data_IF_910382541724
#
_entry.id   IF_910382541724
#
_cell.length_a   1.000
_cell.length_b   1.000
_cell.length_c   1.000
_cell.angle_alpha   90.00
_cell.angle_beta   90.00
_cell.angle_gamma   90.00
#
_symmetry.space_group_name_H-M   'P 1'
#
loop_
_entity.id
_entity.type
_entity.pdbx_description
1 polymer ?
#
# COMPACT_ATOMS: atom_id res chain seq x y z
N UNK A 1 24.48 26.74 -12.87
CA UNK A 1 23.58 26.44 -13.39
C UNK A 1 23.14 25.27 -12.43
N UNK A 2 21.99 25.60 -11.51
CA UNK A 2 21.87 24.20 -10.41
C UNK A 2 20.69 23.77 -10.95
N UNK A 3 20.96 22.50 -11.51
CA UNK A 3 19.68 20.64 -11.32
C UNK A 3 19.85 20.72 -9.96
N UNK A 4 18.34 21.60 -9.96
CA UNK A 4 17.72 20.66 -8.42
C UNK A 4 17.03 19.79 -8.73
N UNK A 5 17.29 18.51 -9.12
CA UNK A 5 16.40 17.64 -9.00
C UNK A 5 15.76 17.35 -7.72
N UNK A 6 14.70 17.96 -6.71
CA UNK A 6 14.16 17.58 -6.12
C UNK A 6 13.40 15.92 -6.19
N UNK A 7 13.86 15.44 -4.96
CA UNK A 7 13.42 14.28 -5.18
C UNK A 7 11.97 13.95 -3.93
N UNK A 8 11.12 13.53 -4.19
CA UNK A 8 9.82 13.48 -3.75
C UNK A 8 9.11 11.89 -3.53
N UNK A 9 9.64 12.13 -1.98
CA UNK A 9 8.89 10.50 -1.63
C UNK A 9 7.28 10.57 -1.00
N UNK A 10 6.96 9.57 -1.55
CA UNK A 10 5.27 9.38 -0.85
C UNK A 10 5.71 8.76 0.46
N UNK A 11 4.76 9.16 1.26
CA UNK A 11 4.87 8.69 2.50
C UNK A 11 3.23 7.40 2.79
N UNK A 12 2.63 7.16 1.64
CA UNK A 12 1.87 6.45 1.47
C UNK A 12 1.84 5.89 -0.03
N UNK A 13 1.21 4.79 -0.42
CA UNK A 13 0.70 3.74 -1.58
C UNK A 13 0.65 4.95 -2.76
N UNK A 14 -0.41 5.82 -2.56
CA UNK A 14 -0.57 6.40 -3.78
C UNK A 14 -0.08 8.24 -3.38
N UNK A 15 0.32 8.90 -4.80
CA UNK A 15 0.61 10.14 -4.52
C UNK A 15 -0.18 10.71 -5.92
N UNK A 16 -0.64 11.71 -5.54
CA UNK A 16 -1.14 12.81 -6.30
C UNK A 16 -0.45 13.93 -6.62
N UNK A 17 0.32 14.01 -8.30
CA UNK A 17 0.90 15.18 -9.21
C UNK A 17 -0.51 15.63 -9.97
N UNK A 18 -0.08 16.73 -9.34
CA UNK A 18 -0.92 17.91 -10.14
C UNK A 18 -0.26 18.77 -11.15
N UNK A 19 -0.16 18.81 -12.29
CA UNK A 19 0.64 19.76 -13.48
C UNK A 19 -0.11 20.32 -14.53
N UNK A 20 -0.36 21.79 -13.98
CA UNK A 20 -1.45 22.94 -15.40
C UNK A 20 -0.30 23.84 -16.14
N UNK A 21 -0.70 23.53 -17.30
CA UNK A 21 -0.46 24.54 -18.35
C UNK A 21 -1.19 25.26 -18.62
N UNK A 22 -0.98 26.40 -19.36
CA UNK A 22 -1.38 27.73 -20.00
C UNK A 22 -2.01 27.68 -21.55
N UNK A 23 -0.76 26.53 -21.82
CA UNK A 23 -0.98 26.25 -23.43
C UNK A 23 -0.20 27.43 -24.90
N UNK A 24 0.26 27.84 -23.54
CA UNK A 24 1.33 29.25 -24.47
C UNK A 24 2.79 29.17 -24.77
N UNK A 25 3.33 29.04 -25.51
CA UNK A 25 5.05 29.10 -25.60
C UNK A 25 5.54 27.67 -24.64
N UNK A 26 5.54 26.78 -25.41
CA UNK A 26 5.97 25.40 -24.94
C UNK A 26 7.22 25.06 -25.21
N UNK A 27 8.53 25.14 -24.11
CA UNK A 27 9.96 25.12 -24.91
C UNK A 27 10.34 23.79 -24.34
N UNK A 28 9.53 22.95 -23.25
CA UNK A 28 10.39 21.84 -23.01
C UNK A 28 9.63 21.12 -22.35
N UNK A 29 9.65 19.88 -22.45
CA UNK A 29 8.42 19.01 -21.89
C UNK A 29 9.10 19.02 -19.79
N UNK A 30 8.27 18.82 -18.82
CA UNK A 30 8.17 18.00 -17.90
C UNK A 30 8.35 16.80 -17.84
N UNK A 31 9.71 16.03 -17.12
CA UNK A 31 10.00 14.58 -17.27
C UNK A 31 10.32 14.01 -16.28
N UNK A 32 9.24 13.12 -16.10
CA UNK A 32 8.93 12.19 -14.41
C UNK A 32 9.16 11.04 -14.65
N UNK A 33 10.43 10.31 -13.48
CA UNK A 33 10.00 9.23 -13.51
C UNK A 33 10.05 8.82 -12.01
N UNK A 34 9.31 7.51 -11.75
CA UNK A 34 8.70 6.94 -10.87
C UNK A 34 9.52 5.44 -10.88
N UNK A 35 10.01 5.39 -9.43
CA UNK A 35 10.21 4.07 -9.27
C UNK A 35 9.75 3.61 -7.56
N UNK A 36 9.51 2.54 -7.10
CA UNK A 36 9.48 2.26 -5.87
C UNK A 36 10.60 2.02 -5.24
N UNK A 37 10.94 2.72 -3.68
CA UNK A 37 11.96 3.41 -2.92
C UNK A 37 12.30 1.49 -2.27
N UNK A 38 10.96 0.70 -2.23
CA UNK A 38 10.83 -0.41 -1.36
C UNK A 38 10.61 -1.64 -1.71
N UNK A 39 11.47 -2.07 -2.29
CA UNK A 39 10.91 -3.79 -3.10
C UNK A 39 11.31 -4.41 -2.09
N UNK A 40 11.33 -4.17 -0.88
CA UNK A 40 11.95 -5.25 0.39
C UNK A 40 11.06 -4.77 2.08
N UNK A 41 9.68 -4.14 1.67
CA UNK A 41 9.05 -4.25 2.95
C UNK A 41 8.95 -5.64 2.90
N UNK A 42 8.66 -6.62 4.02
CA UNK A 42 8.25 -7.39 4.51
C UNK A 42 6.31 -7.10 4.28
N UNK A 43 6.06 -7.43 3.07
CA UNK A 43 4.47 -7.20 2.37
C UNK A 43 4.14 -8.37 3.75
N UNK A 44 3.11 -7.68 4.04
CA UNK A 44 2.00 -8.17 4.71
C UNK A 44 1.60 -9.54 3.24
N UNK A 45 2.16 -11.01 3.39
CA UNK A 45 2.02 -10.81 2.45
C UNK A 45 0.66 -11.36 1.44
N UNK A 46 0.39 -10.65 1.03
CA UNK A 46 -0.33 -10.66 -0.34
C UNK A 46 -1.88 -10.87 0.27
N UNK A 47 -2.69 -10.02 0.67
CA UNK A 47 -4.08 -10.36 1.06
C UNK A 47 -4.31 -11.55 1.46
N UNK A 48 -4.69 -11.66 2.54
CA UNK A 48 -5.06 -12.94 3.55
C UNK A 48 -6.63 -12.85 3.24
N UNK A 49 -6.54 -13.86 2.04
CA UNK A 49 -7.94 -14.09 1.65
C UNK A 49 -8.47 -14.94 2.82
N UNK A 50 -9.30 -14.63 4.04
CA UNK A 50 -9.83 -15.61 4.61
C UNK A 50 -11.16 -16.02 4.39
N UNK A 51 -11.09 -17.17 4.34
CA UNK A 51 -12.47 -17.88 4.26
C UNK A 51 -12.78 -18.40 5.20
N UNK A 52 -14.10 -17.94 5.63
CA UNK A 52 -14.54 -18.16 7.06
C UNK A 52 -15.51 -18.79 6.98
N UNK A 53 -14.85 -20.27 8.24
CA UNK A 53 -15.87 -21.52 8.33
C UNK A 53 -16.16 -21.33 9.65
N UNK A 54 -16.86 -22.68 9.89
CA UNK A 54 -17.56 -23.29 11.44
C UNK A 54 -16.74 -23.28 12.32
N UNK A 55 -15.48 -23.42 12.05
CA UNK A 55 -14.10 -23.77 12.93
C UNK A 55 -13.79 -22.15 13.46
N UNK A 56 -13.12 -21.75 14.60
CA UNK A 56 -12.64 -21.03 15.12
C UNK A 56 -11.05 -20.51 14.22
N UNK A 57 -11.11 -19.47 13.83
CA UNK A 57 -10.12 -19.13 12.75
C UNK A 57 -9.31 -18.00 13.62
N UNK A 58 -8.21 -18.44 13.79
CA UNK A 58 -7.17 -17.45 14.75
C UNK A 58 -6.10 -16.51 13.56
N UNK A 59 -6.35 -14.87 13.57
CA UNK A 59 -6.06 -13.96 12.94
C UNK A 59 -5.25 -13.58 13.81
N UNK A 60 -3.60 -13.50 13.53
CA UNK A 60 -2.96 -12.92 14.68
C UNK A 60 -1.86 -11.41 13.45
N UNK A 61 -1.54 -10.38 13.78
CA UNK A 61 -0.09 -10.08 12.97
C UNK A 61 0.67 -10.67 12.36
N UNK A 62 1.53 -10.53 11.63
CA UNK A 62 2.48 -11.33 11.18
C UNK A 62 3.37 -10.84 12.38
N UNK A 63 4.10 -12.19 12.48
CA UNK A 63 5.25 -12.66 13.27
C UNK A 63 5.05 -12.82 14.73
N UNK A 64 3.68 -12.87 15.22
CA UNK A 64 3.25 -13.33 16.41
C UNK A 64 4.04 -14.43 16.42
N UNK A 65 4.28 -14.57 18.38
CA UNK A 65 4.30 -13.96 18.66
C UNK A 65 5.53 -12.71 19.07
N UNK A 66 6.36 -13.02 17.86
CA UNK A 66 7.84 -11.73 18.06
C UNK A 66 6.85 -10.58 17.31
N UNK A 67 7.87 -9.36 17.53
CA UNK A 67 7.38 -8.08 17.11
C UNK A 67 7.29 -8.17 15.18
N UNK A 68 6.45 -7.55 15.12
CA UNK A 68 6.28 -7.39 13.54
C UNK A 68 6.81 -6.20 12.79
N UNK A 69 7.13 -6.10 11.38
CA UNK A 69 7.87 -4.95 11.27
C UNK A 69 7.40 -3.43 11.41
N UNK A 70 8.08 -2.72 11.43
CA UNK A 70 7.67 -1.14 11.52
C UNK A 70 7.42 -0.95 10.10
N UNK A 71 6.51 0.37 10.52
CA UNK A 71 5.77 0.99 9.04
C UNK A 71 5.59 -0.35 8.20
N UNK A 72 4.67 -0.83 8.31
CA UNK A 72 4.22 -1.71 7.55
C UNK A 72 2.49 -1.88 7.42
N UNK A 73 1.52 -2.31 6.78
CA UNK A 73 0.20 -1.68 6.75
C UNK A 73 -0.58 -3.86 6.14
N UNK A 74 -1.20 -3.83 7.08
CA UNK A 74 -1.51 -4.88 6.53
C UNK A 74 -3.21 -5.01 6.32
N UNK A 75 -3.57 -5.81 4.98
CA UNK A 75 -5.61 -5.77 5.00
C UNK A 75 -5.60 -7.46 5.25
N UNK A 76 -6.37 -8.15 5.66
CA UNK A 76 -7.23 -9.31 5.88
C UNK A 76 -8.66 -8.72 5.47
N UNK A 77 -9.00 -9.97 4.23
CA UNK A 77 -10.04 -10.15 2.87
C UNK A 77 -10.59 -10.88 3.79
N UNK A 78 -11.70 -10.58 4.87
CA UNK A 78 -12.29 -12.18 5.28
C UNK A 78 -13.78 -12.43 3.79
N UNK A 79 -13.98 -13.66 3.56
CA UNK A 79 -15.33 -13.90 2.89
C UNK A 79 -15.78 -14.65 3.50
N UNK A 80 -17.07 -15.00 3.53
CA UNK A 80 -18.21 -15.87 4.11
C UNK A 80 -19.29 -16.39 3.13
N UNK A 81 -20.11 -17.53 3.73
CA UNK A 81 -20.97 -18.26 2.51
C UNK A 81 -22.25 -16.89 3.13
N UNK A 82 -23.45 -16.67 1.84
CA UNK A 82 -24.38 -16.11 1.63
C UNK A 82 -25.37 -16.12 2.93
N UNK A 83 -25.52 -15.34 3.53
CA UNK A 83 -26.41 -16.13 4.72
C UNK A 83 -25.78 -16.46 6.18
N UNK A 84 -24.52 -15.99 6.14
CA UNK A 84 -23.72 -16.59 7.79
C UNK A 84 -23.30 -15.04 8.07
N UNK A 85 -23.08 -15.20 9.94
CA UNK A 85 -22.36 -13.45 9.85
C UNK A 85 -20.95 -13.92 10.49
N UNK A 86 -20.37 -13.15 10.67
CA UNK A 86 -19.01 -13.01 11.18
C UNK A 86 -18.78 -12.33 12.17
N UNK A 87 -18.46 -13.04 13.52
CA UNK A 87 -18.51 -12.59 14.57
C UNK A 87 -17.13 -12.25 15.13
N UNK A 88 -15.90 -11.39 15.26
CA UNK A 88 -14.68 -10.78 16.28
C UNK A 88 -14.73 -10.88 17.25
N UNK A 89 -14.17 -11.72 18.09
CA UNK A 89 -13.76 -11.53 19.83
C UNK A 89 -12.76 -10.66 20.02
#
# INVERSE_FOLDING_TARGET
NNNVTSKIIGTQENMLIIFNTDGANEVQPAVIQYYSLLANIMECKKEHEIFVNRSLQILTSPNYPEFYPLDITCTYVMTAVIGHVIVVQ
#
